data_IF_619522491534
#
_entry.id   IF_619522491534
#
_cell.length_a   1.000
_cell.length_b   1.000
_cell.length_c   1.000
_cell.angle_alpha   90.00
_cell.angle_beta   90.00
_cell.angle_gamma   90.00
#
_symmetry.space_group_name_H-M   'P 1'
#
loop_
_entity.id
_entity.type
_entity.pdbx_description
1 polymer ?
#
# COMPACT_ATOMS: atom_id res chain seq x y z
N UNK A 1 3.25 -8.48 8.01
CA UNK A 1 3.85 -8.63 6.89
C UNK A 1 4.01 -6.79 5.97
N UNK A 2 4.96 -7.07 5.50
CA UNK A 2 4.83 -5.71 4.82
C UNK A 2 5.34 -6.04 3.62
N UNK A 3 4.70 -5.66 2.43
CA UNK A 3 4.59 -5.75 1.26
C UNK A 3 5.67 -4.72 0.32
N UNK A 4 6.66 -4.93 -0.63
CA UNK A 4 6.97 -3.99 -1.74
C UNK A 4 6.72 -4.26 -2.99
N UNK A 5 6.16 -3.11 -3.71
CA UNK A 5 5.77 -3.76 -5.28
C UNK A 5 6.27 -2.30 -6.32
N UNK A 6 6.66 -2.72 -7.05
CA UNK A 6 6.56 -0.92 -8.27
C UNK A 6 5.20 -0.75 -8.30
N UNK A 7 4.69 -1.90 -9.32
CA UNK A 7 3.40 -0.78 -9.89
C UNK A 7 2.12 -1.25 -8.62
N UNK A 8 1.38 -0.45 -8.60
CA UNK A 8 -0.06 -1.09 -7.00
C UNK A 8 -1.25 -1.14 -7.53
N UNK A 9 -1.80 -0.86 -6.50
CA UNK A 9 -3.59 -0.86 -7.03
C UNK A 9 -4.44 0.35 -6.88
N UNK A 10 -3.45 1.74 -7.56
CA UNK A 10 -3.85 3.00 -7.01
C UNK A 10 -4.47 3.24 -8.44
N UNK A 11 -5.44 2.96 -9.33
CA UNK A 11 -5.87 3.53 -10.69
C UNK A 11 -5.03 3.54 -11.45
N UNK A 12 -4.22 4.30 -11.88
CA UNK A 12 -3.06 4.84 -12.15
C UNK A 12 -2.49 3.26 -12.72
N UNK A 13 -1.96 2.14 -12.40
CA UNK A 13 -1.40 1.43 -12.22
C UNK A 13 -2.39 0.24 -12.95
N UNK A 14 -3.21 0.33 -13.70
CA UNK A 14 -4.50 -0.54 -14.70
C UNK A 14 -3.77 -0.97 -15.46
N UNK A 15 -2.73 -0.29 -16.08
CA UNK A 15 -2.20 -0.54 -17.65
C UNK A 15 -1.34 -1.74 -17.26
N UNK A 16 -0.76 -1.54 -16.02
CA UNK A 16 0.16 -2.65 -16.06
C UNK A 16 -0.18 -3.84 -15.49
N UNK A 17 -1.08 -3.95 -14.78
CA UNK A 17 -2.16 -4.94 -13.99
C UNK A 17 -3.74 -5.19 -14.94
N UNK A 18 -4.30 -6.43 -14.92
CA UNK A 18 -5.27 -6.64 -14.87
C UNK A 18 -6.17 -6.66 -13.74
N UNK A 19 -7.81 -6.90 -13.74
CA UNK A 19 -8.08 -7.01 -12.36
C UNK A 19 -8.34 -8.36 -12.15
N UNK A 20 -7.82 -9.81 -12.93
CA UNK A 20 -7.63 -10.63 -12.54
C UNK A 20 -6.37 -11.22 -12.07
N UNK A 21 -5.05 -10.49 -12.27
CA UNK A 21 -3.58 -10.22 -11.27
C UNK A 21 -3.93 -10.00 -9.82
N UNK A 22 -4.68 -8.67 -9.60
CA UNK A 22 -5.28 -8.21 -9.08
C UNK A 22 -5.93 -9.50 -7.84
N UNK A 23 -6.86 -9.78 -8.54
CA UNK A 23 -7.60 -11.17 -7.67
C UNK A 23 -6.79 -12.25 -7.51
N UNK A 24 -5.94 -12.81 -8.07
CA UNK A 24 -4.66 -13.57 -8.23
C UNK A 24 -4.08 -13.29 -6.61
N UNK A 25 -3.71 -12.14 -6.72
CA UNK A 25 -2.68 -11.42 -5.39
C UNK A 25 -3.65 -11.37 -4.42
N UNK A 26 -4.55 -11.21 -4.35
CA UNK A 26 -5.51 -10.96 -3.01
C UNK A 26 -6.10 -12.49 -2.54
N UNK A 27 -5.81 -13.60 -3.52
CA UNK A 27 -6.23 -14.85 -3.33
C UNK A 27 -5.14 -15.39 -2.32
N UNK A 28 -4.15 -14.99 -2.23
CA UNK A 28 -2.80 -15.39 -1.87
C UNK A 28 -3.14 -14.74 -0.63
N UNK A 29 -3.34 -13.35 -0.72
CA UNK A 29 -3.46 -12.50 0.83
C UNK A 29 -4.67 -12.92 1.76
N UNK A 30 -5.86 -13.61 1.12
CA UNK A 30 -6.62 -13.72 1.68
C UNK A 30 -6.29 -15.69 2.09
N UNK A 31 -5.27 -16.32 1.56
CA UNK A 31 -5.31 -17.21 1.85
C UNK A 31 -6.45 -18.50 1.26
N UNK A 32 -6.81 -18.38 0.38
CA UNK A 32 -8.00 -18.88 -0.76
C UNK A 32 -8.06 -19.08 -2.10
N UNK A 33 -8.39 -19.98 -2.71
CA UNK A 33 -8.33 -20.37 -3.84
C UNK A 33 -8.73 -19.35 -4.92
N UNK A 34 -9.98 -19.21 -4.70
CA UNK A 34 -10.87 -18.48 -5.53
C UNK A 34 -11.46 -16.66 -4.94
N UNK A 35 -11.54 -15.56 -5.70
CA UNK A 35 -12.43 -14.24 -5.28
C UNK A 35 -13.21 -14.21 -4.26
N UNK A 36 -14.38 -15.37 -4.37
CA UNK A 36 -15.36 -15.64 -3.98
C UNK A 36 -15.72 -16.01 -2.80
N UNK A 37 -14.77 -16.75 -2.66
CA UNK A 37 -14.23 -17.68 -1.24
C UNK A 37 -13.92 -16.74 0.16
N UNK A 38 -14.14 -17.15 1.01
CA UNK A 38 -14.31 -16.61 2.52
C UNK A 38 -12.49 -15.85 2.26
N UNK A 39 -12.35 -14.49 2.76
CA UNK A 39 -11.05 -13.91 3.04
C UNK A 39 -10.50 -14.73 4.52
N UNK A 40 -9.56 -15.25 4.25
CA UNK A 40 -8.98 -15.44 5.83
C UNK A 40 -7.46 -14.66 5.60
N UNK A 41 -7.75 -13.75 5.86
CA UNK A 41 -6.42 -12.89 5.80
C UNK A 41 -5.13 -12.83 6.48
N UNK A 42 -3.59 -12.70 5.84
CA UNK A 42 -2.24 -12.79 6.52
C UNK A 42 -2.44 -11.24 6.78
N UNK A 43 -1.57 -11.13 7.67
CA UNK A 43 -1.85 -9.74 8.92
C UNK A 43 -0.49 -9.01 8.01
N UNK A 44 -0.73 -8.32 6.88
CA UNK A 44 -0.82 -7.64 6.27
C UNK A 44 -0.73 -6.22 6.39
N UNK A 45 0.47 -5.28 6.70
CA UNK A 45 0.54 -4.33 7.43
C UNK A 45 0.01 -3.20 6.39
N UNK A 46 0.56 -3.29 5.15
CA UNK A 46 0.61 -2.49 4.07
C UNK A 46 1.54 -2.78 3.10
N UNK A 47 0.82 -2.37 1.78
CA UNK A 47 1.46 -2.26 0.60
C UNK A 47 2.41 -1.42 -0.08
N UNK A 48 3.49 -1.52 -0.21
CA UNK A 48 3.90 0.19 -0.12
C UNK A 48 3.77 0.29 -1.67
N UNK A 49 3.95 0.92 -3.01
CA UNK A 49 4.09 1.29 -3.89
C UNK A 49 4.79 2.13 -4.29
N UNK A 50 5.47 2.30 -5.90
CA UNK A 50 6.12 3.16 -6.56
C UNK A 50 4.69 3.68 -8.09
N UNK A 51 5.94 4.29 -8.80
CA UNK A 51 5.51 4.59 -10.07
C UNK A 51 4.41 5.37 -10.18
N UNK A 52 3.35 5.72 -9.55
CA UNK A 52 2.34 6.74 -9.82
C UNK A 52 3.32 7.97 -10.20
N UNK A 53 3.86 8.69 -9.01
CA UNK A 53 4.75 9.85 -9.25
C UNK A 53 4.26 10.79 -8.59
N UNK A 54 2.89 10.47 -8.47
CA UNK A 54 1.84 11.38 -7.77
C UNK A 54 1.86 11.84 -6.08
N UNK A 55 0.85 12.62 -5.60
CA UNK A 55 1.41 12.53 -3.87
C UNK A 55 0.45 11.74 -3.43
N UNK A 56 0.93 11.39 -2.27
CA UNK A 56 0.89 9.87 -1.81
C UNK A 56 -0.73 9.69 -1.49
N UNK A 57 -1.00 8.63 -1.69
CA UNK A 57 -2.56 8.23 -2.05
C UNK A 57 -2.66 6.99 -1.06
N UNK A 58 -3.21 6.89 -0.25
CA UNK A 58 -4.10 5.72 0.25
C UNK A 58 -5.35 4.95 -0.44
N UNK A 59 -5.16 3.89 -0.37
CA UNK A 59 -5.99 2.98 -1.46
C UNK A 59 -6.35 1.84 -0.74
N UNK A 60 -7.94 1.76 -0.04
CA UNK A 60 -7.91 0.38 0.03
C UNK A 60 -8.71 -0.39 -1.14
N UNK A 61 -7.71 -1.20 -1.11
CA UNK A 61 -7.99 -2.78 -1.48
C UNK A 61 -8.83 -3.53 -0.98
N UNK A 62 -10.48 -4.01 -1.74
CA UNK A 62 -11.29 -4.40 -0.92
C UNK A 62 -10.61 -6.06 -1.32
N UNK A 63 -10.94 -6.96 -0.75
CA UNK A 63 -10.48 -8.63 -0.95
C UNK A 63 -11.89 -9.37 -0.72
N UNK A 64 -12.97 -8.87 -0.19
CA UNK A 64 -13.79 -9.52 -0.12
C UNK A 64 -14.43 -9.47 1.60
N UNK A 65 -15.17 -10.53 1.93
CA UNK A 65 -15.37 -10.35 3.73
C UNK A 65 -15.08 -11.82 4.72
N UNK A 66 -14.70 -11.88 5.32
CA UNK A 66 -13.89 -12.58 6.42
C UNK A 66 -15.71 -13.70 6.61
N UNK A 67 -15.06 -14.96 7.43
CA UNK A 67 -16.05 -15.69 7.64
C UNK A 67 -16.97 -15.27 8.91
N UNK A 68 -16.87 -14.07 9.51
CA UNK A 68 -18.28 -13.52 10.54
C UNK A 68 -19.15 -12.20 9.31
N UNK A 69 -18.41 -12.50 8.06
CA UNK A 69 -19.33 -11.81 7.07
C UNK A 69 -18.77 -10.14 7.33
N UNK A 70 -17.41 -9.78 7.69
CA UNK A 70 -16.98 -8.29 8.04
C UNK A 70 -16.06 -8.34 6.65
N UNK A 71 -15.92 -6.84 6.31
CA UNK A 71 -15.39 -6.95 5.08
C UNK A 71 -13.41 -6.45 5.75
N UNK A 72 -12.98 -7.38 4.71
CA UNK A 72 -11.37 -7.32 4.68
C UNK A 72 -10.88 -6.48 3.60
N UNK A 73 -10.23 -5.18 3.76
CA UNK A 73 -9.37 -4.24 3.13
C UNK A 73 -7.88 -4.37 3.35
N UNK A 74 -7.37 -4.04 2.37
CA UNK A 74 -5.72 -3.99 2.15
C UNK A 74 -5.34 -2.60 1.89
N UNK A 75 -4.38 -2.27 3.20
CA UNK A 75 -3.69 -0.97 2.47
C UNK A 75 -2.74 -0.57 1.50
N UNK A 76 -3.27 -0.23 0.16
CA UNK A 76 -2.13 0.14 -0.58
C UNK A 76 -1.45 1.51 -0.48
N UNK A 77 -0.13 1.95 -0.09
CA UNK A 77 0.22 3.28 -0.15
C UNK A 77 1.44 3.20 -1.20
N UNK A 78 0.80 3.75 -2.48
CA UNK A 78 1.45 4.95 -3.28
C UNK A 78 2.82 6.10 -2.82
N UNK A 79 3.45 5.63 -2.55
CA UNK A 79 4.81 6.40 -2.23
C UNK A 79 5.35 8.13 -3.33
N UNK A 80 4.59 8.69 -3.38
CA UNK A 80 5.25 10.48 -3.99
C UNK A 80 6.47 10.12 -4.73
N UNK A 81 7.72 9.79 -3.60
CA UNK A 81 9.28 10.43 -3.74
C UNK A 81 10.28 9.29 -3.38
N UNK A 82 10.13 8.67 -4.46
CA UNK A 82 11.13 7.31 -4.71
C UNK A 82 11.32 6.85 -6.25
N UNK A 83 11.13 8.13 -6.95
CA UNK A 83 11.54 7.84 -8.42
C UNK A 83 11.99 8.96 -9.30
N UNK A 84 12.91 8.94 -9.97
CA UNK A 84 13.55 9.28 -11.32
C UNK A 84 12.59 9.44 -12.44
N UNK A 85 12.23 10.98 -12.19
CA UNK A 85 12.13 11.78 -13.44
C UNK A 85 13.13 12.42 -14.37
N UNK A 86 13.61 12.52 -15.08
CA UNK A 86 14.56 13.61 -15.78
C UNK A 86 14.37 14.82 -16.00
N UNK A 87 13.08 15.17 -15.44
CA UNK A 87 11.96 16.39 -15.79
C UNK A 87 11.32 17.34 -14.81
N UNK A 88 11.15 16.92 -13.57
CA UNK A 88 10.31 17.25 -12.84
C UNK A 88 11.41 17.81 -11.59
N UNK A 89 11.87 18.61 -11.36
CA UNK A 89 13.00 18.70 -10.02
C UNK A 89 11.99 19.10 -8.52
N UNK A 90 10.71 18.01 -8.37
CA UNK A 90 10.25 17.84 -7.66
C UNK A 90 9.65 16.83 -6.76
N UNK A 91 10.65 15.47 -7.90
CA UNK A 91 10.13 14.31 -7.28
C UNK A 91 10.95 13.19 -6.69
N UNK A 92 12.32 13.81 -6.34
CA UNK A 92 13.08 13.29 -5.75
C UNK A 92 13.20 13.23 -3.82
N UNK A 93 13.22 12.41 -3.28
CA UNK A 93 13.10 12.15 -2.22
C UNK A 93 12.93 10.96 -1.35
N UNK A 94 12.56 10.30 -0.14
CA UNK A 94 12.57 9.22 0.45
C UNK A 94 11.45 9.18 1.35
N UNK A 95 10.95 7.54 1.68
CA UNK A 95 9.96 7.90 2.84
C UNK A 95 10.78 6.41 4.30
N UNK A 96 10.75 7.18 4.98
CA UNK A 96 10.95 5.97 6.50
C UNK A 96 10.01 5.49 6.89
N UNK A 97 9.78 4.02 6.86
CA UNK A 97 8.22 3.81 7.19
C UNK A 97 9.38 3.10 9.26
N UNK A 98 8.99 3.75 9.96
CA UNK A 98 9.04 3.23 11.48
C UNK A 98 7.66 2.34 12.31
N UNK A 99 8.01 0.73 12.79
CA UNK A 99 7.15 0.62 13.10
C UNK A 99 7.20 0.42 14.73
N UNK A 100 6.33 0.54 15.59
CA UNK A 100 6.70 0.78 17.12
C UNK A 100 5.36 -0.31 17.95
N UNK A 101 5.48 -1.53 18.10
CA UNK A 101 4.16 -1.95 18.89
C UNK A 101 2.81 -1.65 18.22
N UNK A 102 2.21 -1.32 18.32
CA UNK A 102 0.99 -1.16 18.03
C UNK A 102 0.82 0.06 16.81
N UNK A 103 1.93 0.35 16.24
CA UNK A 103 1.92 1.81 15.28
C UNK A 103 2.74 1.82 14.58
N UNK A 104 2.38 2.19 13.31
CA UNK A 104 3.32 2.38 12.08
C UNK A 104 3.54 3.83 11.86
N UNK A 105 4.40 4.33 11.81
CA UNK A 105 4.86 6.22 11.25
C UNK A 105 5.24 5.75 10.28
N UNK A 106 4.93 6.82 9.26
CA UNK A 106 5.90 7.03 7.69
C UNK A 106 6.25 8.26 7.79
N UNK A 107 7.17 8.67 7.41
CA UNK A 107 8.11 9.75 7.25
C UNK A 107 8.12 9.93 5.73
N UNK A 108 7.83 11.01 5.23
CA UNK A 108 8.24 11.87 3.78
C UNK A 108 9.21 12.37 3.62
N UNK A 109 10.28 12.81 3.31
CA UNK A 109 11.05 13.73 2.74
C UNK A 109 11.14 14.02 1.01
N UNK A 110 10.46 14.96 0.96
CA UNK A 110 11.33 15.66 -0.37
C UNK A 110 12.66 16.14 -0.61
N UNK A 111 13.09 16.29 -1.67
CA UNK A 111 14.44 16.64 -2.03
C UNK A 111 14.27 18.13 -1.74
N UNK A 112 13.49 18.95 -1.75
CA UNK A 112 13.23 20.32 -2.33
C UNK A 112 12.50 21.00 -1.39
N UNK A 113 11.43 20.37 -0.46
CA UNK A 113 10.75 20.71 0.69
C UNK A 113 11.80 21.15 1.53
N UNK A 114 11.39 22.32 2.41
CA UNK A 114 12.07 22.31 3.40
C UNK A 114 11.47 22.34 4.66
N UNK A 115 9.80 21.97 4.46
CA UNK A 115 8.67 21.21 5.18
C UNK A 115 9.42 20.45 5.97
N UNK A 116 8.68 21.00 7.32
CA UNK A 116 9.25 19.18 8.39
C UNK A 116 9.03 18.32 7.72
N UNK A 117 9.00 16.89 8.14
CA UNK A 117 9.14 15.43 7.96
C UNK A 117 7.23 15.39 7.77
N UNK A 118 6.18 15.70 7.11
CA UNK A 118 5.22 15.16 7.70
C UNK A 118 5.23 13.83 8.02
N UNK A 119 4.25 13.26 9.43
CA UNK A 119 4.18 12.19 9.51
C UNK A 119 2.59 11.19 9.74
N UNK A 120 2.73 10.22 8.80
CA UNK A 120 1.35 9.28 8.63
C UNK A 120 1.68 8.53 9.96
N UNK A 121 0.22 8.46 10.94
CA UNK A 121 0.51 7.55 11.95
C UNK A 121 -0.89 6.18 11.77
N UNK A 122 0.07 5.19 11.73
CA UNK A 122 -1.54 4.24 11.36
C UNK A 122 -1.36 3.25 12.73
N UNK A 123 -2.50 3.01 12.42
CA UNK A 123 -2.40 1.59 14.08
C UNK A 123 -2.26 0.48 13.38
N UNK A 124 -1.50 -0.31 14.00
CA UNK A 124 -1.07 -1.70 13.66
C UNK A 124 -1.81 -2.86 14.60
N UNK A 125 -2.89 -3.34 13.76
CA UNK A 125 -4.24 -4.44 14.45
C UNK A 125 -3.25 -5.65 14.15
N UNK A 126 -2.08 -6.36 14.93
CA UNK A 126 -1.72 -7.56 14.61
C UNK A 126 -3.10 -8.93 14.77
N UNK A 127 -3.11 -9.44 13.91
CA UNK A 127 -4.51 -10.08 14.00
C UNK A 127 -3.90 -11.21 14.90
N UNK A 128 -4.57 -11.58 15.71
CA UNK A 128 -4.32 -12.55 16.91
C UNK A 128 -4.59 -14.17 15.70
#
# INVERSE_FOLDING_TARGET
>A
MLIFQHYGWDGFSTMWWSDDQRDKMLNILCRRENKNDVCNPYNVLGIFTGHNHHPQRWIKVYAGTDANGKAVEFENFSMLTTAATTHDALAYGFSVVRLTGDKMYIHTKDKFGDAFWPVTVRDIKVGK
#
